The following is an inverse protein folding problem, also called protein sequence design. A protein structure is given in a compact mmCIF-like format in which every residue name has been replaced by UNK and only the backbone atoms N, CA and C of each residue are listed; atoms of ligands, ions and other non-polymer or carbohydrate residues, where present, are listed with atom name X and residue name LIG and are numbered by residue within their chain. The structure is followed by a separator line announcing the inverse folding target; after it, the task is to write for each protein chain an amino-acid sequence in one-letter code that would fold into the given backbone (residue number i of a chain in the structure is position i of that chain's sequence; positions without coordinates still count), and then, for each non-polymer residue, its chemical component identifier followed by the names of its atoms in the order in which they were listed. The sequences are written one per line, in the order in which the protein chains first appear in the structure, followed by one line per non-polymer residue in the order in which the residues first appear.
data_IF_316022087172
#
_entry.id   IF_316022087172
#
_cell.length_a   1.000
_cell.length_b   1.000
_cell.length_c   1.000
_cell.angle_alpha   90.00
_cell.angle_beta   90.00
_cell.angle_gamma   90.00
#
_symmetry.space_group_name_H-M   'P 1'
#
loop_
_entity.id
_entity.type
_entity.pdbx_description
1 polymer ?
#
# COMPACT_ATOMS: atom_id res chain seq x y z
N UNK A 1 -9.58 12.10 -9.00
CA UNK A 1 -9.21 11.00 -8.91
C UNK A 1 -8.24 10.35 -7.90
N UNK A 2 -9.29 8.83 -7.53
CA UNK A 2 -8.83 8.07 -6.27
C UNK A 2 -7.37 8.49 -5.95
N UNK A 3 -6.84 8.64 -4.78
CA UNK A 3 -5.52 8.42 -4.42
C UNK A 3 -5.19 7.13 -3.39
N UNK A 4 -4.09 6.24 -3.48
CA UNK A 4 -4.02 4.94 -2.78
C UNK A 4 -2.35 5.20 -2.17
N UNK A 5 -2.10 4.57 -0.86
CA UNK A 5 -1.06 4.77 -0.49
C UNK A 5 -0.75 2.95 0.11
N UNK A 6 0.30 2.71 -0.56
CA UNK A 6 0.85 1.18 -0.82
C UNK A 6 2.26 1.21 0.93
N UNK A 7 1.44 0.31 1.24
CA UNK A 7 3.01 0.01 2.51
C UNK A 7 3.81 -0.93 1.74
N UNK A 8 4.72 -1.62 2.53
CA UNK A 8 5.90 -2.54 2.13
C UNK A 8 5.36 -4.22 2.02
N UNK A 9 4.06 -4.11 2.88
CA UNK A 9 3.62 -5.53 2.60
C UNK A 9 2.32 -5.64 1.17
N UNK A 10 1.83 -4.58 0.95
CA UNK A 10 1.49 -4.37 -0.55
C UNK A 10 2.03 -4.28 -1.53
N UNK A 11 3.23 -3.82 -1.19
CA UNK A 11 4.42 -3.80 -2.48
C UNK A 11 4.84 -5.48 -2.68
N UNK A 12 4.73 -5.93 -1.82
CA UNK A 12 5.48 -7.45 -2.10
C UNK A 12 3.77 -8.32 -2.34
N UNK A 13 2.84 -8.10 -1.74
CA UNK A 13 1.73 -9.17 -2.10
C UNK A 13 1.58 -9.42 -3.72
N UNK A 14 1.96 -8.95 -4.54
CA UNK A 14 1.85 -9.16 -5.96
C UNK A 14 2.71 -9.95 -6.79
N UNK A 15 3.89 -10.74 -5.82
CA UNK A 15 4.72 -11.49 -6.04
C UNK A 15 4.86 -12.29 -4.99
N UNK A 16 4.21 -12.13 -3.98
CA UNK A 16 4.04 -13.61 -3.32
C UNK A 16 2.89 -14.01 -3.58
N UNK A 17 1.51 -13.51 -4.05
CA UNK A 17 0.18 -14.16 -4.46
C UNK A 17 -0.02 -14.02 -6.28
N UNK A 18 1.43 -13.83 -6.63
CA UNK A 18 0.96 -13.57 -8.07
C UNK A 18 -0.68 -13.19 -8.67
N UNK A 19 -0.68 -12.06 -8.24
CA UNK A 19 -1.79 -10.97 -8.82
C UNK A 19 -1.18 -9.50 -9.69
N UNK A 20 -1.92 -8.83 -10.22
CA UNK A 20 -1.61 -7.77 -10.99
C UNK A 20 -2.56 -6.67 -9.72
N UNK A 21 -1.82 -6.23 -8.94
CA UNK A 21 -2.62 -4.95 -7.37
C UNK A 21 -2.57 -3.92 -9.02
N UNK A 22 -2.23 -3.15 -10.03
CA UNK A 22 -2.85 -2.47 -10.70
C UNK A 22 -4.61 -2.60 -11.36
N UNK A 23 -4.47 -3.54 -11.75
CA UNK A 23 -5.83 -4.65 -12.13
C UNK A 23 -6.98 -4.32 -10.85
N UNK A 24 -6.31 -4.97 -10.12
CA UNK A 24 -7.30 -4.89 -8.71
C UNK A 24 -7.75 -3.59 -8.47
N UNK A 25 -6.56 -2.72 -8.25
CA UNK A 25 -7.14 -1.61 -7.70
C UNK A 25 -8.25 -0.60 -8.98
N UNK A 26 -8.02 -0.76 -10.07
CA UNK A 26 -8.73 -0.58 -11.40
C UNK A 26 -10.30 -0.96 -11.19
N UNK A 27 -10.27 -2.21 -10.64
CA UNK A 27 -11.82 -2.81 -10.49
C UNK A 27 -12.38 -2.58 -9.37
N UNK A 28 -11.49 -1.58 -7.84
CA UNK A 28 -12.31 -1.34 -7.20
C UNK A 28 -12.94 0.10 -6.72
N UNK A 29 -11.68 0.81 -7.71
CA UNK A 29 -11.68 2.42 -7.61
C UNK A 29 -11.65 3.02 -8.50
N UNK A 30 -11.36 2.40 -10.13
CA UNK A 30 -11.62 2.69 -11.36
C UNK A 30 -10.05 3.41 -11.09
N UNK A 31 -9.62 4.61 -11.86
CA UNK A 31 -8.06 5.09 -12.24
C UNK A 31 -7.66 5.63 -10.91
N UNK A 32 -6.92 5.49 -10.61
CA UNK A 32 -6.20 5.92 -9.36
C UNK A 32 -4.60 6.28 -9.47
N UNK A 33 -4.50 6.86 -8.52
CA UNK A 33 -2.82 7.24 -8.52
C UNK A 33 -2.19 6.54 -7.33
N UNK A 34 -1.03 6.11 -7.60
CA UNK A 34 -0.55 5.14 -6.29
C UNK A 34 0.69 6.16 -5.79
N UNK A 35 0.76 6.46 -4.72
CA UNK A 35 1.62 6.73 -4.00
C UNK A 35 2.56 5.82 -2.64
N UNK A 36 4.20 5.91 -2.77
CA UNK A 36 4.58 5.19 -1.66
C UNK A 36 5.42 6.10 -0.91
N UNK A 37 5.24 6.04 0.45
CA UNK A 37 6.15 7.13 1.33
C UNK A 37 7.72 6.55 1.21
N UNK A 38 8.23 7.50 1.11
CA UNK A 38 9.72 7.24 0.83
C UNK A 38 10.49 6.40 1.69
N UNK A 39 10.21 6.49 3.24
CA UNK A 39 10.70 5.12 4.04
C UNK A 39 10.58 3.38 3.36
N UNK A 40 9.58 3.50 2.64
CA UNK A 40 9.08 2.65 2.64
C UNK A 40 10.19 2.03 1.44
N UNK A 41 10.72 2.65 0.76
CA UNK A 41 11.73 2.57 0.08
C UNK A 41 13.34 1.33 0.26
N UNK A 42 13.55 2.99 1.75
CA UNK A 42 14.60 2.41 2.48
C UNK A 42 14.41 0.84 2.84
N UNK A 43 13.07 0.68 3.44
CA UNK A 43 12.29 -0.91 4.15
C UNK A 43 13.10 -1.71 3.10
N UNK A 44 12.29 -1.92 1.87
CA UNK A 44 12.51 -2.42 0.56
C UNK A 44 14.12 -2.75 0.51
N UNK A 45 14.92 -2.13 0.10
CA UNK A 45 16.83 -1.91 0.43
C UNK A 45 16.91 -3.21 0.81
N UNK A 46 16.54 -2.95 2.50
CA UNK A 46 17.14 -3.59 3.36
C UNK A 46 16.80 -4.76 3.48
N UNK A 47 15.88 -4.99 3.27
CA UNK A 47 14.57 -6.42 3.56
C UNK A 47 15.15 -7.26 2.59
N UNK A 48 15.53 -8.40 3.32
CA UNK A 48 16.19 -9.89 2.79
C UNK A 48 15.07 -10.41 2.21
N UNK A 49 13.61 -10.33 2.03
CA UNK A 49 12.67 -10.77 1.52
C UNK A 49 13.13 -11.29 0.35
N UNK A 50 12.69 -12.29 -0.37
CA UNK A 50 13.19 -12.74 -2.14
C UNK A 50 12.38 -11.86 -2.94
N UNK A 51 11.38 -11.41 -2.62
CA UNK A 51 10.60 -10.20 -4.29
C UNK A 51 10.87 -9.15 -3.94
N UNK A 52 11.48 -8.77 -2.71
CA UNK A 52 12.21 -7.17 -2.89
C UNK A 52 12.82 -6.96 -3.77
N UNK A 53 13.31 -6.94 -4.71
CA UNK A 53 14.14 -6.66 -5.89
C UNK A 53 12.94 -6.26 -6.64
N UNK A 54 11.92 -6.94 -7.12
CA UNK A 54 10.32 -7.21 -7.54
C UNK A 54 9.81 -5.85 -7.58
N UNK A 55 9.92 -5.53 -5.90
CA UNK A 55 9.01 -4.75 -5.35
C UNK A 55 9.65 -3.75 -5.93
N UNK A 56 10.84 -3.56 -5.78
CA UNK A 56 11.71 -2.08 -6.22
C UNK A 56 11.24 -2.04 -7.42
N UNK A 57 11.39 -2.69 -8.72
CA UNK A 57 11.11 -2.32 -9.81
C UNK A 57 9.45 -1.72 -9.73
N UNK A 58 8.64 -2.62 -9.06
CA UNK A 58 7.64 -2.02 -9.28
C UNK A 58 7.17 -0.60 -8.72
N UNK A 59 7.67 0.33 -8.09
CA UNK A 59 8.13 1.74 -7.56
C UNK A 59 8.04 2.26 -8.64
N UNK A 60 8.79 2.11 -9.84
CA UNK A 60 9.00 2.91 -10.83
C UNK A 60 7.57 3.44 -11.37
N UNK A 61 6.33 2.77 -11.43
CA UNK A 61 5.05 3.12 -11.96
C UNK A 61 4.37 3.74 -10.57
N UNK A 62 5.17 4.28 -9.84
CA UNK A 62 4.05 5.07 -8.48
C UNK A 62 4.51 6.24 -8.44
N UNK A 63 4.15 7.48 -7.50
CA UNK A 63 4.75 8.52 -7.13
C UNK A 63 4.99 8.40 -5.56
N UNK A 64 6.55 8.55 -5.23
CA UNK A 64 7.32 8.21 -3.75
C UNK A 64 6.78 9.79 -3.57
N UNK A 65 6.66 9.95 -2.80
CA UNK A 65 6.56 11.11 -1.30
C UNK A 65 7.02 10.76 -0.41
N UNK A 66 7.78 12.15 0.39
CA UNK A 66 8.66 12.20 1.16
C UNK A 66 7.85 12.34 2.36
N UNK A 67 8.17 11.48 3.42
CA UNK A 67 7.09 11.59 5.02
C UNK A 67 8.51 11.92 6.41
N UNK A 68 8.01 12.81 7.45
CA UNK A 68 8.50 12.73 8.03
C UNK A 68 8.72 11.85 9.66
N UNK A 69 7.74 11.18 9.20
CA UNK A 69 7.47 9.90 10.14
C UNK A 69 7.81 8.35 9.01
N UNK A 70 8.03 7.41 9.84
CA UNK A 70 8.71 6.00 9.51
C UNK A 70 7.88 4.73 9.62
N UNK A 71 8.23 4.27 8.98
CA UNK A 71 7.19 2.50 9.34
C UNK A 71 5.65 2.91 9.19
N UNK A 72 4.75 2.71 10.03
CA UNK A 72 2.94 2.65 9.84
C UNK A 72 2.94 3.96 10.13
N UNK A 73 3.38 4.63 11.13
CA UNK A 73 3.28 6.61 10.72
C UNK A 73 3.67 7.23 9.37
N UNK A 74 4.31 6.35 8.53
CA UNK A 74 4.98 7.44 7.05
C UNK A 74 3.34 6.98 6.57
N UNK A 75 3.00 5.43 6.49
CA UNK A 75 1.82 5.42 5.71
C UNK A 75 0.46 6.14 6.13
N UNK A 76 0.27 5.93 7.45
CA UNK A 76 -0.56 7.13 8.08
C UNK A 76 -0.69 8.93 7.88
N UNK A 77 0.84 8.96 7.95
CA UNK A 77 0.54 10.10 7.53
C UNK A 77 0.65 10.91 6.05
N UNK A 78 0.73 9.94 5.15
CA UNK A 78 0.78 10.30 3.58
C UNK A 78 -0.59 10.00 3.51
N UNK A 79 -1.35 9.06 4.22
CA UNK A 79 -2.65 8.64 3.81
C UNK A 79 -3.77 9.99 4.10
N UNK A 80 -3.27 10.61 5.43
CA UNK A 80 -4.24 11.57 5.79
C UNK A 80 -3.39 12.54 5.34
N UNK A 81 -2.51 12.91 4.56
CA UNK A 81 -2.00 14.50 3.92
C UNK A 81 -2.62 14.03 2.68
N UNK A 82 -3.11 13.46 1.79
CA UNK A 82 -3.27 12.98 0.56
C UNK A 82 -5.13 13.01 0.66
N UNK A 83 -5.45 12.46 1.63
CA UNK A 83 -6.84 11.62 1.74
C UNK A 83 -6.71 10.69 0.83
N UNK A 84 -5.70 9.74 1.14
CA UNK A 84 -5.96 8.31 0.30
C UNK A 84 -6.37 7.04 1.18
N UNK A 85 -6.92 6.27 0.14
CA UNK A 85 -6.89 5.15 0.47
C UNK A 85 -5.65 4.44 0.94
N UNK A 86 -5.62 3.15 1.85
CA UNK A 86 -4.28 2.33 2.01
C UNK A 86 -4.17 1.14 1.80
N UNK A 87 -3.24 0.19 1.16
CA UNK A 87 -3.46 -1.35 0.90
C UNK A 87 -2.53 -1.53 1.69
N UNK A 88 -3.21 -2.28 2.59
CA UNK A 88 -2.52 -3.08 3.80
C UNK A 88 -2.81 -4.42 4.46
N UNK A 89 -2.12 -5.22 4.55
CA UNK A 89 -3.02 -6.67 5.17
C UNK A 89 -2.10 -6.84 6.64
N UNK A 90 -1.65 -5.78 7.23
CA UNK A 90 -1.25 -5.40 8.60
C UNK A 90 -2.65 -5.38 9.34
N UNK A 91 -2.54 -6.35 10.10
CA UNK A 91 -4.12 -6.05 11.24
C UNK A 91 -3.75 -4.96 12.12
N UNK A 92 -2.65 -4.66 12.82
CA UNK A 92 -2.09 -3.51 13.47
C UNK A 92 -2.74 -2.67 13.05
N UNK A 93 -1.99 -2.24 11.67
CA UNK A 93 -2.20 -0.42 10.90
C UNK A 93 -3.70 -0.38 10.51
N UNK A 94 -4.12 -1.64 9.79
CA UNK A 94 -5.78 -1.63 9.87
C UNK A 94 -6.61 -1.00 11.10
N UNK A 95 -5.94 -1.36 11.88
CA UNK A 95 -6.54 -0.91 13.64
C UNK A 95 -6.67 0.33 13.75
N UNK A 96 -5.48 1.14 13.34
CA UNK A 96 -5.08 2.35 13.30
C UNK A 96 -5.49 2.98 12.47
N UNK A 97 -6.10 2.72 11.16
CA UNK A 97 -6.58 3.21 9.87
C UNK A 97 -7.67 3.37 10.41
N UNK A 98 -8.49 2.75 10.98
CA UNK A 98 -9.97 2.49 11.47
C UNK A 98 -10.48 3.23 12.40
N UNK A 99 -9.26 3.91 13.30
CA UNK A 99 -9.32 4.75 14.24
C UNK A 99 -9.52 6.07 13.60
N UNK A 100 -8.66 6.65 12.47
CA UNK A 100 -8.55 7.76 11.75
C UNK A 100 -9.87 7.97 10.88
N UNK A 101 -10.29 6.79 10.68
CA UNK A 101 -11.49 6.94 9.30
C UNK A 101 -11.05 7.14 8.04
N UNK A 102 -9.75 6.46 7.83
CA UNK A 102 -9.33 5.99 6.24
C UNK A 102 -9.35 4.77 6.25
N UNK A 103 -9.93 5.01 4.92
CA UNK A 103 -10.66 3.93 4.17
C UNK A 103 -9.03 2.95 3.62
N UNK A 104 -9.59 1.76 4.05
CA UNK A 104 -8.53 0.24 3.32
C UNK A 104 -8.94 -0.44 2.78
N UNK A 105 -8.10 -1.16 1.94
CA UNK A 105 -7.85 -2.53 0.82
C UNK A 105 -7.26 -3.46 1.18
N UNK A 106 -7.42 -4.54 1.70
CA UNK A 106 -6.98 -5.43 1.69
C UNK A 106 -6.85 -6.96 0.60
N UNK A 107 -6.29 -7.66 1.19
CA UNK A 107 -6.36 -9.19 0.47
C UNK A 107 -7.85 -9.74 1.19
N UNK A 108 -8.60 -10.25 0.13
CA UNK A 108 -9.30 -11.11 0.62
C UNK A 108 -9.44 -12.06 -0.46
N UNK A 109 -9.79 -13.54 0.64
CA UNK A 109 -9.87 -14.85 -0.04
C UNK A 109 -8.70 -15.36 -0.59
N UNK A 110 -7.44 -14.76 -0.57
CA UNK A 110 -6.24 -14.87 -0.95
C UNK A 110 -5.53 -14.52 -2.18
N UNK A 111 -6.53 -14.29 -3.07
CA UNK A 111 -6.44 -13.92 -4.29
C UNK A 111 -6.73 -12.61 -5.19
N UNK A 112 -7.67 -11.73 -4.20
CA UNK A 112 -7.80 -10.28 -4.86
C UNK A 112 -7.96 -9.22 -3.70
N UNK A 113 -8.23 -8.21 -4.11
CA UNK A 113 -8.16 -6.61 -3.04
C UNK A 113 -9.43 -6.76 -2.66
N UNK A 114 -10.15 -6.34 -1.98
CA UNK A 114 -11.49 -5.59 -1.51
C UNK A 114 -11.28 -4.43 -0.44
N UNK A 115 -12.08 -3.43 -1.10
CA UNK A 115 -12.66 -2.25 0.09
C UNK A 115 -12.85 -2.96 1.80
N UNK A 116 -12.53 -2.56 2.59
CA UNK A 116 -12.87 -3.00 3.99
C UNK A 116 -13.85 -1.96 4.20
N UNK A 117 -14.87 -3.02 4.65
CA UNK A 117 -16.37 -2.41 4.77
C UNK A 117 -16.36 -2.23 6.16
N UNK A 118 -15.76 -2.40 7.45
CA UNK A 118 -15.88 -2.55 8.73
C UNK A 118 -16.11 -0.93 9.17
#
# INVERSE_FOLDING_TARGET
MPRVVLDTNALLLPFERSFNIDAQLRSILGECQVFVPGPIVGELKRSSNKHAQAALRLLSRYTIEDTEATGDRAVIELAERLGAYVVTNDRALIAKLRQKRIKVIMMRGGSHLALDDA
#
